data_IF_200568356241
#
_entry.id   IF_200568356241
#
_cell.length_a   1.000
_cell.length_b   1.000
_cell.length_c   1.000
_cell.angle_alpha   90.00
_cell.angle_beta   90.00
_cell.angle_gamma   90.00
#
_symmetry.space_group_name_H-M   'P 1'
#
loop_
_entity.id
_entity.type
_entity.pdbx_description
1 polymer ?
#
# COMPACT_ATOMS: atom_id res chain seq x y z
N UNK A 1 -11.95 -48.15 10.17
CA UNK A 1 -13.11 -47.30 10.91
C UNK A 1 -12.39 -45.92 10.65
N UNK A 2 -13.85 -45.89 10.47
CA UNK A 2 -13.64 -43.95 10.44
C UNK A 2 -13.15 -43.04 10.74
N UNK A 3 -12.38 -41.98 10.04
CA UNK A 3 -12.06 -41.12 10.36
C UNK A 3 -12.67 -39.57 9.96
N UNK A 4 -13.92 -39.34 9.74
CA UNK A 4 -15.08 -38.54 9.08
C UNK A 4 -14.71 -37.38 9.67
N UNK A 5 -14.53 -35.93 9.15
CA UNK A 5 -15.18 -34.70 9.55
C UNK A 5 -14.32 -34.01 10.60
N UNK A 6 -13.44 -32.63 10.29
CA UNK A 6 -13.50 -31.80 10.85
C UNK A 6 -13.92 -30.92 9.80
N UNK A 7 -15.08 -29.72 10.05
CA UNK A 7 -15.19 -28.77 9.23
C UNK A 7 -14.38 -28.05 8.44
N UNK A 8 -14.38 -27.79 7.22
CA UNK A 8 -13.36 -25.99 7.39
C UNK A 8 -14.55 -24.98 8.11
N UNK A 9 -13.21 -24.18 8.50
CA UNK A 9 -13.87 -23.08 8.68
C UNK A 9 -14.41 -22.19 7.67
N UNK A 10 -15.16 -20.81 8.00
CA UNK A 10 -15.68 -20.16 7.54
C UNK A 10 -14.76 -19.44 5.97
N UNK A 11 -14.73 -20.15 4.83
CA UNK A 11 -14.42 -19.49 3.84
C UNK A 11 -14.69 -18.32 3.17
N UNK A 12 -13.93 -17.76 2.73
CA UNK A 12 -14.11 -16.13 2.38
C UNK A 12 -14.92 -16.75 0.77
N UNK A 13 -15.95 -16.26 1.11
CA UNK A 13 -16.90 -16.24 -0.48
C UNK A 13 -15.97 -15.26 -1.53
N UNK A 14 -15.16 -15.72 -2.13
CA UNK A 14 -14.85 -15.21 -3.53
C UNK A 14 -14.88 -15.58 -4.44
N UNK A 15 -15.60 -15.01 -5.90
CA UNK A 15 -16.22 -15.43 -7.23
C UNK A 15 -15.27 -16.78 -7.65
N UNK A 16 -16.41 -17.60 -8.54
CA UNK A 16 -15.94 -18.43 -9.27
C UNK A 16 -15.22 -17.59 -10.52
N UNK A 17 -14.00 -18.74 -10.91
CA UNK A 17 -13.07 -17.81 -12.27
C UNK A 17 -14.04 -17.53 -13.40
N UNK A 18 -13.77 -16.27 -13.42
CA UNK A 18 -14.99 -15.96 -15.39
C UNK A 18 -14.10 -15.81 -16.11
N UNK A 19 -12.48 -16.42 -15.85
CA UNK A 19 -11.22 -15.80 -17.51
C UNK A 19 -10.74 -17.43 -17.24
N UNK A 20 -10.98 -18.53 -17.01
CA UNK A 20 -10.44 -19.65 -16.65
C UNK A 20 -9.61 -19.84 -18.25
N UNK A 21 -10.17 -19.49 -19.08
CA UNK A 21 -9.43 -19.33 -20.39
C UNK A 21 -8.17 -18.87 -21.09
N UNK A 22 -7.59 -17.92 -20.14
CA UNK A 22 -6.50 -17.57 -20.01
C UNK A 22 -5.74 -17.15 -18.95
N UNK A 23 -6.35 -17.48 -17.52
CA UNK A 23 -5.47 -17.30 -16.33
C UNK A 23 -5.89 -18.95 -15.59
N UNK A 24 -5.05 -19.33 -14.87
CA UNK A 24 -4.68 -20.81 -14.27
C UNK A 24 -4.49 -20.13 -12.64
N UNK A 25 -5.67 -20.57 -12.00
CA UNK A 25 -5.66 -20.12 -10.71
C UNK A 25 -4.53 -21.30 -9.93
N UNK A 26 -3.28 -20.32 -8.89
CA UNK A 26 -2.69 -20.91 -8.40
C UNK A 26 -2.75 -21.03 -6.82
N UNK A 27 -3.43 -20.00 -6.32
CA UNK A 27 -3.46 -19.93 -4.76
C UNK A 27 -4.32 -18.23 -3.88
N UNK A 28 -4.40 -18.50 -3.67
CA UNK A 28 -5.06 -17.38 -2.55
C UNK A 28 -3.78 -16.53 -2.14
N UNK A 29 -3.45 -15.14 -2.29
CA UNK A 29 -2.45 -14.71 -1.94
C UNK A 29 -3.38 -13.21 -0.75
N UNK A 30 -3.20 -13.22 -0.03
CA UNK A 30 -4.32 -12.74 1.36
C UNK A 30 -4.90 -12.85 2.57
N UNK A 31 -3.80 -12.24 3.63
CA UNK A 31 -4.29 -11.49 4.72
C UNK A 31 -3.09 -10.38 4.96
N UNK A 32 -3.02 -10.04 4.13
CA UNK A 32 -1.96 -9.29 3.67
C UNK A 32 -2.13 -7.61 3.06
N UNK A 33 -0.94 -6.20 3.04
CA UNK A 33 -1.06 -5.06 2.21
C UNK A 33 -1.75 -5.23 1.34
N UNK A 34 -2.22 -6.05 0.13
CA UNK A 34 -2.71 -6.49 -1.26
C UNK A 34 -4.28 -6.35 -0.81
N UNK A 35 -5.14 -6.47 0.53
CA UNK A 35 -6.18 -7.23 0.96
C UNK A 35 -6.52 -8.84 0.17
N UNK A 36 -7.56 -8.88 -0.01
CA UNK A 36 -7.69 -10.34 -0.40
C UNK A 36 -7.31 -10.44 -1.84
N UNK A 37 -5.91 -10.78 -2.50
CA UNK A 37 -5.82 -11.25 -3.70
C UNK A 37 -5.73 -12.64 -4.40
N UNK A 38 -5.09 -12.55 -5.35
CA UNK A 38 -5.34 -14.25 -5.89
C UNK A 38 -3.98 -14.42 -6.83
N UNK A 39 -2.90 -15.50 -6.48
CA UNK A 39 -1.85 -15.41 -7.34
C UNK A 39 -2.73 -16.49 -8.77
N UNK A 40 -2.47 -16.52 -9.68
CA UNK A 40 -2.76 -16.54 -10.96
C UNK A 40 -1.63 -16.80 -12.25
N UNK A 41 -1.51 -17.62 -12.88
CA UNK A 41 -0.86 -17.94 -13.93
C UNK A 41 -1.25 -17.84 -15.01
N UNK A 42 -0.97 -16.62 -15.95
CA UNK A 42 -0.82 -16.31 -17.61
C UNK A 42 -0.94 -17.47 -18.23
N UNK A 43 -1.74 -17.94 -19.10
CA UNK A 43 -1.41 -19.40 -20.40
C UNK A 43 -0.92 -19.08 -21.33
N UNK A 44 -0.52 -17.73 -21.31
CA UNK A 44 -0.05 -17.74 -22.87
C UNK A 44 1.71 -17.10 -22.51
N UNK A 45 2.02 -16.43 -21.57
CA UNK A 45 3.12 -15.75 -21.04
C UNK A 45 4.21 -17.13 -20.37
N UNK A 46 2.98 -17.38 -19.31
CA UNK A 46 3.66 -18.35 -18.30
C UNK A 46 4.11 -17.70 -17.29
N UNK A 47 3.70 -16.43 -17.20
CA UNK A 47 4.19 -15.19 -16.11
C UNK A 47 3.04 -15.19 -14.76
N UNK A 48 3.64 -15.60 -13.48
CA UNK A 48 2.52 -14.96 -12.72
C UNK A 48 2.06 -13.70 -12.29
N UNK A 49 0.84 -13.58 -12.18
CA UNK A 49 0.21 -12.24 -11.80
C UNK A 49 -0.59 -12.54 -10.50
N UNK A 50 -0.36 -10.93 -9.74
CA UNK A 50 -1.07 -11.07 -8.46
C UNK A 50 -2.77 -10.09 -9.30
N UNK A 51 -4.03 -10.56 -8.93
CA UNK A 51 -5.30 -10.72 -8.72
C UNK A 51 -6.38 -9.71 -8.01
N UNK A 52 -6.36 -8.46 -7.75
CA UNK A 52 -7.10 -7.97 -7.00
C UNK A 52 -8.88 -7.26 -6.99
N UNK A 53 -9.51 -7.86 -6.47
CA UNK A 53 -10.64 -8.13 -6.63
C UNK A 53 -11.69 -6.60 -6.10
N UNK A 54 -12.11 -6.05 -6.40
CA UNK A 54 -13.34 -5.00 -6.21
C UNK A 54 -14.65 -5.06 -6.14
N UNK A 55 -15.57 -5.11 -5.36
CA UNK A 55 -17.15 -5.47 -5.49
C UNK A 55 -17.59 -4.19 -6.36
N UNK A 56 -18.61 -5.15 -7.39
CA UNK A 56 -18.92 -3.99 -8.21
C UNK A 56 -20.51 -3.39 -7.44
N UNK A 57 -20.51 -1.43 -8.01
CA UNK A 57 -21.03 -0.98 -7.69
C UNK A 57 -20.80 0.26 -7.03
N UNK A 58 -21.11 0.73 -6.00
CA UNK A 58 -20.40 1.80 -5.18
C UNK A 58 -18.97 2.14 -4.89
N UNK A 59 -18.76 0.79 -4.42
CA UNK A 59 -17.11 0.93 -4.07
C UNK A 59 -15.97 1.10 -5.75
N UNK A 60 -16.61 1.23 -6.55
CA UNK A 60 -15.76 1.61 -7.99
C UNK A 60 -15.92 3.14 -7.96
N UNK A 61 -15.68 3.61 -7.40
CA UNK A 61 -15.75 5.83 -7.01
C UNK A 61 -14.35 5.92 -7.83
N UNK A 62 -14.27 7.51 -8.14
CA UNK A 62 -13.59 8.28 -9.25
C UNK A 62 -11.84 7.92 -8.26
N UNK A 63 -11.87 7.61 -7.32
CA UNK A 63 -10.35 7.79 -6.75
C UNK A 63 -10.22 5.95 -7.25
N UNK A 64 -11.04 5.19 -7.08
CA UNK A 64 -10.39 3.36 -7.97
C UNK A 64 -9.99 3.98 -9.11
N UNK A 65 -11.15 4.66 -10.28
CA UNK A 65 -10.30 4.78 -11.06
C UNK A 65 -9.10 5.34 -11.45
N UNK A 66 -9.02 6.67 -10.78
CA UNK A 66 -7.86 7.55 -10.62
C UNK A 66 -6.58 6.83 -10.51
N UNK A 67 -6.25 5.80 -9.36
CA UNK A 67 -5.74 4.76 -8.94
C UNK A 67 -5.00 4.21 -9.96
N UNK A 68 -6.50 3.55 -10.82
CA UNK A 68 -6.10 2.42 -12.08
C UNK A 68 -5.40 3.34 -13.27
N UNK A 69 -5.78 4.28 -13.69
CA UNK A 69 -4.99 4.71 -14.89
C UNK A 69 -4.11 5.92 -14.31
N UNK A 70 -3.21 5.78 -12.97
CA UNK A 70 -2.16 6.86 -12.67
C UNK A 70 -1.15 5.32 -12.24
N UNK A 71 -1.46 3.77 -11.76
CA UNK A 71 -0.86 2.63 -12.32
C UNK A 71 -0.48 2.25 -13.85
N UNK A 72 -1.41 2.25 -14.43
CA UNK A 72 -1.36 2.18 -15.92
C UNK A 72 -0.21 3.22 -16.85
N UNK A 73 0.09 4.39 -15.88
CA UNK A 73 0.90 4.62 -16.39
C UNK A 73 2.26 4.99 -16.09
N UNK A 74 2.40 4.61 -14.87
CA UNK A 74 3.49 4.04 -13.97
C UNK A 74 4.51 2.66 -14.65
N UNK A 75 5.42 3.29 -15.50
CA UNK A 75 6.78 2.13 -15.90
C UNK A 75 8.23 2.42 -15.80
N UNK A 76 8.24 1.45 -14.77
CA UNK A 76 9.64 1.44 -13.93
C UNK A 76 9.75 0.06 -13.16
N UNK A 77 11.13 -0.27 -13.51
CA UNK A 77 11.80 -1.19 -13.12
C UNK A 77 11.42 -1.79 -11.63
N UNK A 78 11.51 -0.50 -10.99
CA UNK A 78 11.06 -1.24 -9.38
C UNK A 78 9.43 -0.60 -8.87
N UNK A 79 8.67 -0.60 -9.77
CA UNK A 79 7.45 -0.31 -9.46
C UNK A 79 6.39 -1.49 -10.12
N UNK A 80 5.92 -2.09 -9.07
CA UNK A 80 4.89 -3.15 -10.01
C UNK A 80 4.29 -2.76 -10.66
N UNK A 81 4.28 -3.41 -12.06
CA UNK A 81 3.62 -3.01 -12.97
C UNK A 81 1.97 -3.46 -13.09
N UNK A 82 1.12 -2.74 -13.94
CA UNK A 82 -0.43 -2.57 -14.08
C UNK A 82 0.01 -3.61 -15.24
N UNK A 83 -0.53 -4.53 -15.43
CA UNK A 83 -1.55 -5.36 -16.43
C UNK A 83 -2.17 -5.26 -16.98
N UNK A 84 -3.58 -5.05 -16.61
CA UNK A 84 -4.90 -4.95 -17.13
C UNK A 84 -6.02 -4.99 -16.12
N UNK A 85 -7.49 -4.72 -16.42
CA UNK A 85 -8.76 -5.12 -15.49
C UNK A 85 -9.41 -5.64 -16.08
N UNK A 86 -10.49 -6.70 -15.70
CA UNK A 86 -10.98 -7.73 -16.21
C UNK A 86 -12.37 -7.72 -15.21
N UNK A 87 -13.45 -7.42 -15.89
CA UNK A 87 -14.98 -7.12 -15.19
C UNK A 87 -15.23 -8.93 -15.27
N UNK A 88 -15.88 -9.04 -13.95
CA UNK A 88 -16.10 -10.29 -13.42
C UNK A 88 -17.82 -9.96 -13.31
N UNK A 89 -18.75 -11.05 -13.11
CA UNK A 89 -19.57 -10.77 -12.78
C UNK A 89 -20.66 -9.93 -12.00
N UNK A 90 -19.37 -9.77 -10.81
CA UNK A 90 -20.07 -9.64 -9.38
C UNK A 90 -18.34 -8.85 -8.90
N UNK A 91 -17.21 -8.69 -9.87
CA UNK A 91 -16.18 -7.91 -9.38
C UNK A 91 -15.37 -7.18 -10.40
N UNK A 92 -14.91 -6.26 -10.21
CA UNK A 92 -13.45 -5.56 -11.11
C UNK A 92 -12.39 -6.31 -10.51
N UNK A 93 -11.78 -7.12 -11.51
CA UNK A 93 -10.24 -7.29 -11.05
C UNK A 93 -8.98 -6.75 -11.72
N UNK A 94 -8.28 -6.41 -10.78
CA UNK A 94 -7.16 -5.57 -11.14
C UNK A 94 -5.95 -6.63 -11.15
N UNK A 95 -5.46 -6.91 -12.58
CA UNK A 95 -4.22 -7.67 -12.60
C UNK A 95 -3.06 -6.99 -12.63
N UNK A 96 -2.18 -7.54 -12.25
CA UNK A 96 -0.66 -6.97 -11.76
C UNK A 96 0.46 -7.68 -11.58
N UNK A 97 1.74 -7.13 -11.88
CA UNK A 97 3.02 -8.10 -11.73
C UNK A 97 3.08 -8.80 -10.19
N UNK A 98 3.38 -10.18 -10.13
CA UNK A 98 3.47 -10.66 -9.03
C UNK A 98 4.85 -10.60 -8.92
N UNK A 99 5.66 -9.68 -7.64
CA UNK A 99 6.79 -9.81 -7.09
C UNK A 99 7.18 -11.04 -6.25
N UNK A 100 7.49 -12.25 -6.35
CA UNK A 100 7.29 -13.20 -5.62
C UNK A 100 8.75 -13.65 -4.53
N UNK A 101 9.93 -12.60 -4.33
CA UNK A 101 10.82 -12.49 -3.56
C UNK A 101 9.90 -12.02 -2.42
N UNK A 102 8.85 -11.86 -1.97
CA UNK A 102 8.52 -11.50 -0.39
C UNK A 102 8.85 -10.03 -0.25
N UNK A 103 8.47 -9.94 1.30
CA UNK A 103 8.19 -8.24 1.41
C UNK A 103 9.51 -8.12 1.96
N UNK A 104 10.31 -6.94 1.64
CA UNK A 104 11.29 -6.59 2.15
C UNK A 104 11.56 -6.56 3.71
N UNK A 105 10.76 -5.93 4.28
CA UNK A 105 10.79 -6.36 5.73
C UNK A 105 11.05 -7.97 6.41
N UNK A 106 10.48 -8.91 5.62
CA UNK A 106 10.75 -10.27 6.22
C UNK A 106 12.32 -10.46 5.79
N UNK A 107 12.73 -9.85 4.82
CA UNK A 107 14.00 -10.12 4.27
C UNK A 107 14.84 -9.54 5.65
N UNK A 108 14.73 -8.32 6.18
CA UNK A 108 15.48 -7.90 7.13
C UNK A 108 14.90 -8.58 8.13
N UNK A 109 13.82 -8.88 8.87
CA UNK A 109 13.43 -9.48 10.01
C UNK A 109 14.55 -11.08 9.99
N UNK A 110 14.60 -11.86 8.81
CA UNK A 110 15.46 -13.23 8.93
C UNK A 110 16.67 -12.58 9.01
N UNK A 111 17.42 -11.95 8.14
CA UNK A 111 19.09 -11.52 9.03
C UNK A 111 19.01 -10.74 9.82
N UNK A 112 18.37 -10.04 10.40
CA UNK A 112 18.31 -9.22 11.76
C UNK A 112 18.62 -7.93 11.33
N UNK A 113 19.37 -7.32 10.50
CA UNK A 113 19.72 -6.00 10.15
C UNK A 113 20.27 -6.49 8.20
N UNK A 114 20.41 -5.39 7.43
CA UNK A 114 21.69 -5.33 6.61
C UNK A 114 22.67 -4.81 7.01
N UNK A 115 23.66 -5.27 5.85
CA UNK A 115 25.15 -4.51 5.34
C UNK A 115 24.72 -3.42 5.04
N UNK A 116 26.20 -2.16 5.38
CA UNK A 116 25.40 -0.92 4.46
C UNK A 116 25.35 -1.23 3.09
N UNK A 117 26.01 -1.86 2.12
CA UNK A 117 26.43 -2.02 0.80
C UNK A 117 24.93 -2.52 0.83
N UNK A 118 24.47 -4.37 1.29
CA UNK A 118 22.83 -4.29 0.96
C UNK A 118 21.77 -3.24 0.97
N UNK A 119 22.14 -2.47 2.27
CA UNK A 119 21.25 -1.45 1.97
C UNK A 119 20.92 -0.27 0.99
N UNK A 120 22.87 -0.39 0.95
CA UNK A 120 22.50 0.73 -0.34
C UNK A 120 22.13 0.54 -1.19
N UNK A 121 21.93 -0.91 -2.04
CA UNK A 121 21.67 -1.17 -2.81
C UNK A 121 20.12 -1.26 -2.87
N UNK A 122 19.36 -1.74 -2.14
CA UNK A 122 17.58 -1.55 -2.46
C UNK A 122 16.96 -0.12 -1.86
N UNK A 123 18.29 0.73 -1.10
CA UNK A 123 17.76 2.52 -1.01
C UNK A 123 18.17 3.03 -2.11
N UNK A 124 18.93 2.58 -3.08
CA UNK A 124 18.94 3.31 -4.80
C UNK A 124 18.22 2.61 -5.23
N UNK A 125 17.88 1.69 -5.51
CA UNK A 125 16.23 0.92 -6.11
C UNK A 125 15.23 1.74 -5.45
N UNK A 126 14.80 2.05 -4.28
CA UNK A 126 13.76 2.77 -3.64
C UNK A 126 13.45 4.23 -3.98
N UNK A 127 14.63 4.93 -3.72
CA UNK A 127 15.01 6.38 -4.62
C UNK A 127 14.56 6.55 -5.95
N UNK A 128 15.27 5.70 -6.73
CA UNK A 128 15.17 5.61 -8.11
C UNK A 128 13.29 5.67 -8.64
N UNK A 129 12.82 4.67 -7.97
CA UNK A 129 11.59 3.96 -8.01
C UNK A 129 10.19 5.44 -7.17
N UNK A 130 10.65 6.36 -6.27
CA UNK A 130 10.49 7.42 -5.53
C UNK A 130 10.42 8.43 -6.47
N UNK A 131 11.86 8.68 -7.40
CA UNK A 131 12.15 9.51 -8.00
C UNK A 131 11.23 10.00 -9.22
N UNK A 132 11.23 8.40 -9.59
CA UNK A 132 10.14 8.21 -11.03
C UNK A 132 8.55 8.75 -11.03
N UNK A 133 8.17 8.33 -9.45
CA UNK A 133 7.04 8.33 -9.40
C UNK A 133 6.64 10.21 -8.93
N UNK A 134 7.52 10.77 -8.54
CA UNK A 134 7.86 11.97 -8.52
C UNK A 134 7.89 12.99 -9.56
N UNK A 135 8.23 12.39 -10.48
CA UNK A 135 8.22 12.76 -11.66
C UNK A 135 7.19 13.21 -12.59
N UNK A 136 6.14 11.91 -12.60
CA UNK A 136 4.69 11.61 -12.60
C UNK A 136 3.63 12.27 -12.17
N UNK A 137 3.97 13.12 -11.20
CA UNK A 137 3.21 14.21 -10.42
C UNK A 137 2.40 13.14 -9.63
N UNK A 138 2.78 11.96 -9.29
CA UNK A 138 2.20 10.78 -8.32
C UNK A 138 3.29 11.17 -7.76
N UNK A 139 2.73 12.17 -5.71
CA UNK A 139 3.26 11.79 -5.01
C UNK A 139 2.43 10.71 -4.04
N UNK A 140 3.13 9.72 -3.46
CA UNK A 140 2.28 8.69 -2.88
C UNK A 140 1.40 8.39 -1.57
N UNK A 141 1.76 9.68 -0.93
CA UNK A 141 0.92 10.16 -0.15
C UNK A 141 0.91 9.04 1.12
N UNK A 142 1.27 7.63 0.73
CA UNK A 142 1.08 5.97 1.97
C UNK A 142 2.06 5.19 1.60
N UNK A 143 3.51 6.09 1.21
CA UNK A 143 4.85 5.75 1.16
C UNK A 143 5.27 4.33 2.37
N UNK A 144 4.11 3.79 2.75
CA UNK A 144 4.49 2.42 3.42
C UNK A 144 4.88 1.34 2.87
N UNK A 145 6.65 1.48 3.66
CA UNK A 145 7.62 0.45 3.03
C UNK A 145 6.95 -0.94 3.32
N UNK A 146 5.85 -1.16 4.09
CA UNK A 146 5.41 -2.49 4.48
C UNK A 146 4.44 -2.94 2.81
N UNK A 147 4.55 -1.86 2.22
CA UNK A 147 4.42 -2.08 0.64
C UNK A 147 5.48 -2.44 -0.21
N UNK A 148 6.30 -2.57 0.31
CA UNK A 148 7.89 -3.27 -0.99
C UNK A 148 8.15 -4.50 -0.87
N UNK A 149 7.95 -5.04 -2.08
CA UNK A 149 8.72 -6.22 -2.71
C UNK A 149 9.29 -6.44 -2.92
N UNK A 150 10.11 -7.83 -3.14
CA UNK A 150 11.26 -8.21 -3.80
C UNK A 150 10.89 -8.81 -4.93
N UNK A 151 11.50 -8.94 -6.07
CA UNK A 151 11.38 -10.03 -7.09
C UNK A 151 11.68 -10.88 -6.95
N UNK A 152 11.49 -12.59 -7.51
CA UNK A 152 12.41 -13.35 -7.11
C UNK A 152 13.54 -13.63 -7.91
N UNK A 153 14.20 -13.13 -8.21
CA UNK A 153 15.20 -12.85 -8.83
C UNK A 153 16.95 -12.71 -8.07
N UNK A 154 18.14 -13.37 -8.58
CA UNK A 154 19.02 -14.31 -7.53
C UNK A 154 19.65 -12.81 -7.38
N UNK A 155 19.69 -11.60 -7.86
CA UNK A 155 20.02 -10.22 -7.74
C UNK A 155 18.99 -9.49 -7.13
N UNK A 156 17.76 -9.25 -5.88
CA UNK A 156 16.00 -9.50 -5.61
C UNK A 156 15.97 -7.73 -6.15
N UNK A 157 15.31 -7.31 -7.08
CA UNK A 157 15.01 -6.12 -7.58
C UNK A 157 13.59 -5.86 -6.77
N UNK A 158 13.39 -4.35 -6.14
CA UNK A 158 13.07 -3.98 -5.30
C UNK A 158 11.49 -3.58 -5.71
N UNK A 159 10.43 -3.88 -5.46
CA UNK A 159 9.20 -3.66 -6.43
C UNK A 159 7.73 -2.62 -4.80
N UNK A 160 8.28 -1.23 -5.58
CA UNK A 160 6.99 -0.63 -4.85
C UNK A 160 5.59 -1.40 -5.19
N UNK A 161 4.68 -1.27 -4.31
CA UNK A 161 3.44 -1.61 -5.17
C UNK A 161 2.62 -0.82 -4.14
N UNK A 162 2.25 0.75 -4.40
CA UNK A 162 0.87 0.74 -3.83
C UNK A 162 0.06 1.53 -4.76
N UNK A 163 -1.19 0.93 -4.78
CA UNK A 163 -2.60 1.30 -5.17
C UNK A 163 -3.04 1.31 -4.27
N UNK A 164 -4.12 2.01 -3.83
CA UNK A 164 -4.96 2.22 -2.62
C UNK A 164 -6.38 1.53 -3.20
N UNK A 165 -6.34 0.63 -3.97
CA UNK A 165 -7.67 -0.49 -4.51
C UNK A 165 -8.94 -0.44 -3.68
N UNK A 166 -8.58 -0.52 -2.14
CA UNK A 166 -9.27 -1.10 -1.30
C UNK A 166 -9.29 0.08 -0.18
N UNK A 167 -9.06 1.36 0.08
CA UNK A 167 -9.29 2.20 0.94
C UNK A 167 -11.17 2.14 1.56
N UNK A 168 -11.67 0.72 1.89
CA UNK A 168 -12.63 1.26 2.32
C UNK A 168 -12.15 1.95 3.77
N UNK A 169 -13.35 2.87 3.86
CA UNK A 169 -12.83 4.40 4.96
C UNK A 169 -13.19 3.67 6.31
N UNK A 170 -13.02 2.06 6.53
CA UNK A 170 -13.29 1.76 8.04
C UNK A 170 -12.25 0.23 8.25
N UNK A 171 -11.20 0.19 8.76
CA UNK A 171 -10.53 -0.09 9.90
C UNK A 171 -11.15 -1.85 10.04
N UNK A 172 -11.32 -2.89 8.87
CA UNK A 172 -10.94 -3.80 9.24
C UNK A 172 -9.85 -5.23 8.94
N UNK A 173 -8.61 -4.72 8.59
CA UNK A 173 -7.76 -5.96 8.62
C UNK A 173 -7.18 -6.65 10.39
N UNK A 174 -7.50 -7.75 10.36
CA UNK A 174 -7.30 -8.50 11.11
C UNK A 174 -5.92 -8.54 11.66
N UNK A 175 -5.58 -8.17 13.28
CA UNK A 175 -4.36 -7.68 13.79
C UNK A 175 -2.79 -7.75 13.69
N UNK A 176 -2.58 -8.73 12.17
CA UNK A 176 -1.65 -9.33 12.22
C UNK A 176 -0.71 -8.51 11.59
N UNK A 177 -1.37 -7.32 11.05
CA UNK A 177 -0.55 -6.23 10.15
C UNK A 177 -1.25 -4.92 10.94
N UNK A 178 -0.62 -4.00 11.62
CA UNK A 178 -1.00 -3.02 12.43
C UNK A 178 -1.18 -1.77 11.48
N UNK A 179 -2.35 -1.23 11.00
CA UNK A 179 -2.78 -0.07 10.35
C UNK A 179 -1.27 0.59 10.36
N UNK A 180 -0.74 0.68 9.54
CA UNK A 180 0.30 2.18 9.79
C UNK A 180 1.11 1.94 11.04
N UNK A 181 2.67 1.58 10.24
CA UNK A 181 3.58 1.89 11.62
C UNK A 181 3.59 3.21 11.49
N UNK A 182 2.99 4.16 12.46
CA UNK A 182 3.46 5.59 12.92
C UNK A 182 4.96 6.14 12.92
N UNK A 183 5.74 5.41 12.58
CA UNK A 183 7.43 5.86 11.96
C UNK A 183 7.21 6.71 10.86
N UNK A 184 6.49 5.59 9.64
CA UNK A 184 6.72 6.12 8.45
C UNK A 184 6.15 7.41 8.38
N UNK A 185 5.15 8.02 9.34
CA UNK A 185 4.65 9.51 9.23
C UNK A 185 5.55 10.20 9.43
N UNK A 186 5.79 11.27 8.77
CA UNK A 186 6.74 12.86 8.57
C UNK A 186 6.19 13.18 9.86
N UNK A 187 6.80 14.18 10.13
CA UNK A 187 6.20 15.38 11.77
C UNK A 187 5.33 16.40 10.83
N UNK A 188 4.91 16.68 9.66
CA UNK A 188 4.51 17.65 9.17
C UNK A 188 2.57 16.94 8.49
N UNK A 189 3.03 15.52 8.51
CA UNK A 189 1.97 15.01 8.22
C UNK A 189 0.96 14.63 9.40
N UNK A 190 1.18 14.83 10.60
CA UNK A 190 0.33 15.12 12.00
C UNK A 190 0.01 16.43 12.49
N UNK A 191 0.53 17.21 11.71
CA UNK A 191 0.21 18.82 12.65
C UNK A 191 -0.06 19.95 11.35
N UNK A 192 -0.05 19.57 10.17
CA UNK A 192 -0.48 20.43 9.28
C UNK A 192 -1.91 19.89 8.58
N UNK A 193 -2.70 20.52 8.02
CA UNK A 193 -3.50 20.68 7.12
C UNK A 193 -3.36 20.26 5.84
N UNK A 194 -2.22 20.69 5.41
CA UNK A 194 -1.66 20.90 3.84
C UNK A 194 -0.01 20.50 4.14
N UNK A 195 0.40 19.91 3.27
CA UNK A 195 1.67 19.26 3.54
C UNK A 195 2.60 18.92 1.82
N UNK A 196 3.85 19.26 1.58
CA UNK A 196 4.51 18.57 0.23
C UNK A 196 4.55 16.80 0.59
N UNK A 197 3.77 16.14 0.09
CA UNK A 197 3.33 14.89 -0.25
C UNK A 197 5.01 14.07 -0.63
N UNK A 198 5.92 15.20 -1.50
CA UNK A 198 7.15 14.64 -1.98
C UNK A 198 8.32 14.66 -0.69
N UNK A 199 8.29 16.08 0.03
CA UNK A 199 9.38 15.85 0.75
C UNK A 199 8.63 14.75 2.21
N UNK A 200 6.94 14.21 2.68
CA UNK A 200 7.00 13.22 3.35
C UNK A 200 7.23 12.22 2.95
N UNK A 201 7.55 11.96 1.55
CA UNK A 201 7.76 10.86 0.78
C UNK A 201 9.69 10.32 1.69
N UNK A 202 10.29 11.80 1.35
CA UNK A 202 11.97 11.36 1.60
C UNK A 202 11.62 10.75 3.15
N UNK A 203 11.02 11.60 4.01
CA UNK A 203 10.78 11.16 5.41
C UNK A 203 10.48 9.40 5.44
N UNK A 204 9.67 8.91 4.82
CA UNK A 204 9.39 7.82 4.35
C UNK A 204 10.15 6.63 4.28
N UNK A 205 11.55 7.32 3.06
CA UNK A 205 12.39 6.50 2.63
C UNK A 205 13.77 6.36 3.70
N UNK A 206 13.46 7.17 4.52
CA UNK A 206 14.66 7.57 5.42
C UNK A 206 14.65 6.43 6.53
N UNK A 207 13.17 6.54 6.98
CA UNK A 207 12.43 4.95 8.05
C UNK A 207 13.04 3.87 7.69
N UNK A 208 12.46 3.27 5.93
CA UNK A 208 13.62 1.90 5.28
C UNK A 208 14.90 1.96 5.53
N UNK A 209 15.45 2.70 5.09
CA UNK A 209 16.89 2.76 5.14
C UNK A 209 17.18 2.52 6.82
N UNK A 210 16.94 3.22 7.96
CA UNK A 210 17.15 3.12 9.21
C UNK A 210 16.37 1.74 9.33
N UNK A 211 15.47 0.89 9.03
CA UNK A 211 15.07 -0.37 9.47
C UNK A 211 16.12 -1.32 8.65
N UNK A 212 16.39 -0.92 7.93
CA UNK A 212 17.48 -1.92 7.06
C UNK A 212 18.48 -1.86 7.68
N UNK A 213 19.01 -0.88 8.17
CA UNK A 213 20.66 -0.61 8.70
C UNK A 213 20.35 -1.67 10.33
N UNK A 214 19.47 -0.94 10.68
CA UNK A 214 19.30 -1.41 12.05
C UNK A 214 18.66 -2.60 12.45
N UNK A 215 17.54 -2.78 11.91
CA UNK A 215 16.37 -4.09 12.21
C UNK A 215 15.20 -3.48 13.20
N UNK A 216 15.10 -2.13 13.04
CA UNK A 216 13.84 -1.57 14.42
C UNK A 216 13.70 -0.44 13.88
N UNK A 217 12.61 -0.22 13.54
CA UNK A 217 11.90 1.37 13.32
C UNK A 217 12.90 2.50 14.27
N UNK A 218 13.10 4.06 13.63
CA UNK A 218 13.81 4.32 14.14
C UNK A 218 13.16 5.46 15.69
N UNK A 219 11.97 5.33 15.49
CA UNK A 219 11.32 5.98 16.57
C UNK A 219 10.37 5.30 17.70
N UNK A 220 9.98 3.86 17.17
CA UNK A 220 9.50 2.86 18.07
C UNK A 220 10.23 2.94 19.18
N UNK A 221 9.40 2.38 20.75
CA UNK A 221 10.11 2.23 21.80
C UNK A 221 10.94 1.03 22.25
N UNK A 222 12.02 0.57 22.15
CA UNK A 222 12.21 -0.94 21.68
C UNK A 222 11.07 -1.65 23.32
N UNK A 223 11.20 -1.01 24.36
CA UNK A 223 10.46 -1.56 25.80
C UNK A 223 9.24 -1.57 25.33
N UNK A 224 8.27 -0.84 24.71
CA UNK A 224 7.08 -0.50 24.48
C UNK A 224 6.81 -0.49 23.04
N UNK A 225 6.88 -1.46 22.09
CA UNK A 225 6.48 -0.75 20.63
C UNK A 225 5.43 -0.67 19.95
N UNK A 226 4.03 -1.29 20.82
CA UNK A 226 2.83 -0.91 20.40
C UNK A 226 2.57 0.04 21.24
N UNK A 227 3.67 1.34 21.70
CA UNK A 227 2.85 2.26 22.24
C UNK A 227 2.98 3.80 21.43
N UNK A 228 2.05 3.85 20.40
CA UNK A 228 1.81 4.81 19.62
C UNK A 228 1.86 5.88 19.41
N UNK A 229 1.30 6.38 21.07
CA UNK A 229 1.61 8.31 21.40
C UNK A 229 3.36 8.20 21.77
N UNK A 230 3.85 7.48 22.41
CA UNK A 230 5.45 7.74 22.60
C UNK A 230 6.29 7.53 21.24
N UNK A 231 5.93 6.61 20.28
CA UNK A 231 6.55 6.87 18.83
C UNK A 231 6.42 8.22 18.43
N UNK A 232 4.58 8.95 18.34
CA UNK A 232 4.45 9.87 17.51
C UNK A 232 5.35 11.07 18.75
N UNK A 233 6.01 10.94 19.71
CA UNK A 233 6.00 12.18 20.51
C UNK A 233 7.61 12.06 20.48
N UNK A 234 8.39 10.51 19.46
CA UNK A 234 9.52 10.62 19.19
C UNK A 234 9.39 11.12 17.72
N UNK A 235 8.91 11.04 17.01
CA UNK A 235 8.85 11.52 15.26
C UNK A 235 8.53 13.01 15.34
N UNK A 236 7.98 13.57 16.31
CA UNK A 236 7.77 14.98 16.57
C UNK A 236 9.06 15.62 16.86
N UNK A 237 9.53 15.16 18.19
CA UNK A 237 10.77 15.62 18.49
C UNK A 237 12.25 15.27 17.57
N UNK A 238 11.51 14.49 16.75
CA UNK A 238 13.10 13.81 15.80
C UNK A 238 13.87 12.81 16.87
N UNK A 239 13.23 11.99 17.59
CA UNK A 239 14.14 11.35 18.62
C UNK A 239 14.53 10.23 18.20
N UNK A 240 15.63 9.77 17.15
CA UNK A 240 16.10 8.64 17.20
C UNK A 240 17.65 8.51 17.37
N UNK A 241 18.01 7.23 17.63
CA UNK A 241 19.20 6.91 18.02
C UNK A 241 19.97 5.67 17.35
N UNK A 242 20.87 5.50 16.37
CA UNK A 242 21.51 3.93 15.86
C UNK A 242 22.39 3.41 17.56
N UNK A 243 22.10 2.13 17.62
CA UNK A 243 22.56 1.29 18.74
C UNK A 243 24.08 1.23 18.25
N UNK A 244 24.92 1.17 19.21
CA UNK A 244 26.18 1.55 19.47
C UNK A 244 26.80 0.25 18.84
N UNK A 245 26.54 -0.79 18.82
CA UNK A 245 26.84 -2.09 18.02
C UNK A 245 26.55 -2.39 16.20
N UNK A 246 25.89 -1.26 15.89
CA UNK A 246 25.22 -0.33 14.67
C UNK A 246 26.27 0.16 13.81
N UNK A 247 27.36 -0.31 13.66
CA UNK A 247 28.94 0.00 12.87
C UNK A 247 28.23 0.69 10.87
N UNK A 248 28.18 2.39 11.00
CA UNK A 248 28.13 2.82 9.12
C UNK A 248 28.63 3.84 9.44
N UNK A 249 29.02 4.10 8.09
CA UNK A 249 29.69 5.12 7.79
C UNK A 249 29.01 6.89 8.14
N UNK A 250 29.91 7.73 7.90
CA UNK A 250 30.01 9.17 8.64
C UNK A 250 29.26 9.64 7.27
N UNK A 251 29.46 8.92 6.08
CA UNK A 251 28.18 9.62 4.89
C UNK A 251 26.96 8.97 5.55
N UNK A 252 26.93 7.75 4.97
CA UNK A 252 25.18 7.32 5.79
C UNK A 252 24.58 7.72 7.05
N UNK A 253 25.02 7.98 8.21
CA UNK A 253 24.70 9.03 9.27
C UNK A 253 24.86 10.38 8.84
N UNK A 254 25.15 10.91 7.86
CA UNK A 254 25.03 12.13 7.81
C UNK A 254 23.72 12.28 6.57
N UNK A 255 23.41 11.25 5.71
CA UNK A 255 22.75 11.11 5.04
C UNK A 255 20.83 11.04 5.85
N UNK A 256 21.17 10.14 6.69
CA UNK A 256 20.34 9.99 7.89
C UNK A 256 19.86 11.17 8.63
N UNK A 257 20.42 11.98 8.82
CA UNK A 257 20.68 13.31 9.50
C UNK A 257 19.73 14.24 9.31
N UNK A 258 19.71 14.32 7.68
CA UNK A 258 19.39 14.63 6.53
C UNK A 258 18.10 14.80 6.27
N UNK A 259 18.08 13.26 6.40
CA UNK A 259 16.57 13.09 5.92
C UNK A 259 15.51 13.48 7.15
N UNK A 260 15.85 12.66 8.86
CA UNK A 260 15.10 13.18 9.67
C UNK A 260 15.78 14.32 10.25
N UNK A 261 14.85 15.45 9.36
CA UNK A 261 14.75 16.81 9.87
C UNK A 261 13.39 17.33 10.06
N UNK A 262 12.95 17.48 11.26
CA UNK A 262 11.70 17.98 11.23
C UNK A 262 10.97 19.22 10.49
N UNK A 263 11.79 19.98 10.64
CA UNK A 263 11.35 21.49 9.21
C UNK A 263 11.28 20.70 7.93
N UNK A 264 10.44 20.62 7.13
CA UNK A 264 10.46 20.12 6.00
C UNK A 264 10.81 21.07 4.94
N UNK A 265 11.02 22.11 5.25
CA UNK A 265 12.12 23.04 3.99
C UNK A 265 13.13 22.71 4.72
N UNK A 266 13.65 22.35 5.33
CA UNK A 266 15.17 22.11 5.78
C UNK A 266 16.00 20.63 5.14
N UNK A 267 14.81 19.71 5.24
CA UNK A 267 14.73 18.49 5.16
C UNK A 267 15.45 17.96 3.36
N UNK A 268 16.31 17.27 3.61
CA UNK A 268 17.05 17.07 1.67
C UNK A 268 16.10 16.36 1.14
N UNK A 269 16.34 16.90 -0.42
CA UNK A 269 15.34 16.47 -1.53
C UNK A 269 15.77 15.10 -1.90
N UNK A 270 14.55 14.31 -2.90
CA UNK A 270 15.33 13.48 -4.06
C UNK A 270 16.39 13.66 -4.60
N UNK A 271 16.56 15.05 -5.24
CA UNK A 271 17.74 15.26 -6.11
C UNK A 271 19.00 15.19 -5.71
N UNK A 272 18.75 15.99 -4.25
CA UNK A 272 19.87 16.08 -3.14
C UNK A 272 20.52 14.83 -2.73
N UNK A 273 19.32 14.35 -2.21
CA UNK A 273 19.82 12.44 -2.21
C UNK A 273 20.90 11.40 -3.34
N UNK A 274 20.17 11.86 -4.80
CA UNK A 274 20.86 11.35 -5.27
C UNK A 274 22.08 11.67 -6.13
N UNK A 275 22.70 12.68 -5.45
CA UNK A 275 24.02 13.62 -6.19
C UNK A 275 24.71 13.50 -4.19
N UNK A 276 24.06 12.71 -3.32
CA UNK A 276 24.85 12.58 -2.08
C UNK A 276 26.03 11.31 -2.11
N UNK A 277 26.98 11.49 -1.74
CA UNK A 277 28.07 10.66 -1.48
C UNK A 277 28.23 9.56 -1.44
N UNK A 278 27.33 9.29 -0.18
CA UNK A 278 26.64 7.71 0.59
C UNK A 278 25.83 6.75 -1.10
N UNK A 279 25.43 7.76 -1.39
CA UNK A 279 24.37 7.01 -2.48
C UNK A 279 24.86 6.95 -3.39
N UNK A 280 25.84 7.81 -4.53
CA UNK A 280 26.68 7.26 -5.25
C UNK A 280 27.80 6.31 -5.26
N UNK A 281 27.74 5.99 -4.24
CA UNK A 281 29.08 4.84 -4.12
C UNK A 281 28.07 3.67 -4.77
N UNK A 282 29.19 2.92 -5.66
CA UNK A 282 28.75 1.59 -6.28
C UNK A 282 27.17 1.76 -6.80
N UNK A 283 27.21 2.88 -7.50
CA UNK A 283 25.66 3.24 -7.80
C UNK A 283 25.55 2.57 -9.00
N UNK A 284 24.62 1.54 -9.42
CA UNK A 284 24.28 0.62 -10.47
C UNK A 284 24.09 1.53 -12.12
N UNK A 285 24.64 1.21 -13.18
CA UNK A 285 24.51 2.36 -14.49
C UNK A 285 23.25 2.18 -14.46
N UNK A 286 22.24 1.31 -14.76
CA UNK A 286 20.92 0.92 -15.25
C UNK A 286 20.02 2.07 -14.02
N UNK A 287 20.52 2.86 -12.66
CA UNK A 287 20.23 3.18 -11.93
C UNK A 287 20.70 4.64 -12.34
N UNK A 288 21.59 5.22 -12.76
CA UNK A 288 22.14 6.48 -13.20
C UNK A 288 21.31 7.47 -14.15
N UNK A 289 20.42 6.61 -15.14
CA UNK A 289 19.40 7.47 -16.17
C UNK A 289 18.17 7.44 -15.78
N UNK A 290 16.80 7.93 -15.19
CA UNK A 290 15.71 8.05 -14.67
C UNK A 290 14.98 7.37 -16.54
N UNK A 291 15.72 8.58 -17.32
CA UNK A 291 15.70 8.11 -19.09
C UNK A 291 15.26 7.37 -19.84
N UNK A 292 16.74 6.83 -19.40
CA UNK A 292 16.45 5.14 -20.74
C UNK A 292 15.97 4.14 -19.67
N UNK A 293 15.96 4.01 -18.34
CA UNK A 293 15.78 3.09 -18.00
C UNK A 293 13.85 2.65 -18.19
N UNK A 294 12.67 3.99 -18.72
CA UNK A 294 11.95 3.87 -19.27
C UNK A 294 11.77 3.03 -20.74
N UNK A 295 13.03 3.16 -21.73
CA UNK A 295 13.23 2.26 -22.93
C UNK A 295 13.92 0.89 -22.84
N UNK A 296 14.49 0.86 -21.72
CA UNK A 296 15.22 -0.47 -21.96
C UNK A 296 14.02 -1.43 -21.02
N UNK A 297 13.52 -1.03 -20.53
CA UNK A 297 12.02 -1.95 -20.23
C UNK A 297 11.39 -2.89 -21.23
N UNK A 298 11.87 -3.85 -21.42
CA UNK A 298 10.93 -4.48 -22.44
C UNK A 298 9.37 -4.80 -22.29
N UNK A 299 8.76 -4.17 -22.95
CA UNK A 299 7.28 -4.30 -23.63
C UNK A 299 7.04 -5.69 -23.32
N UNK A 300 5.84 -6.00 -22.43
CA UNK A 300 5.20 -7.17 -22.51
C UNK A 300 5.01 -7.36 -23.69
N UNK A 301 5.39 -8.84 -24.07
CA UNK A 301 4.51 -9.72 -25.31
C UNK A 301 3.26 -9.39 -25.69
N UNK A 302 2.47 -8.81 -25.12
CA UNK A 302 1.06 -8.49 -24.95
C UNK A 302 0.98 -7.06 -24.97
N UNK A 303 0.63 -6.26 -26.13
CA UNK A 303 0.02 -4.67 -25.88
C UNK A 303 -1.14 -4.57 -25.01
N UNK A 304 -0.76 -3.69 -23.70
CA UNK A 304 -1.78 -3.06 -22.72
C UNK A 304 -2.61 -2.76 -23.57
N UNK A 305 -3.70 -3.10 -22.34
CA UNK A 305 -5.07 -2.92 -22.53
C UNK A 305 -5.06 -0.82 -23.04
N UNK A 306 -5.93 -0.60 -23.68
CA UNK A 306 -5.92 0.85 -24.14
C UNK A 306 -6.78 1.36 -23.48
N UNK A 307 -6.65 2.42 -23.31
CA UNK A 307 -7.28 3.66 -22.23
C UNK A 307 -8.40 3.62 -22.60
N UNK A 308 -9.20 3.17 -23.23
CA UNK A 308 -10.79 3.68 -24.02
C UNK A 308 -11.45 2.44 -22.96
N UNK A 309 -11.06 0.83 -23.67
CA UNK A 309 -11.26 -0.23 -22.46
C UNK A 309 -11.13 -0.38 -21.26
N UNK A 310 -10.28 0.56 -20.99
CA UNK A 310 -10.29 0.08 -18.98
C UNK A 310 -11.28 1.15 -18.87
N UNK A 311 -11.71 2.04 -19.51
CA UNK A 311 -12.27 3.17 -19.01
C UNK A 311 -14.03 2.45 -19.39
N UNK A 312 -14.02 1.95 -20.56
CA UNK A 312 -15.30 1.22 -20.37
C UNK A 312 -15.74 0.18 -19.80
N UNK A 313 -14.73 -1.00 -19.16
CA UNK A 313 -14.89 -1.63 -18.30
C UNK A 313 -14.82 -1.08 -16.58
N UNK A 314 -14.00 0.06 -15.89
CA UNK A 314 -14.63 0.45 -15.32
C UNK A 314 -16.20 0.93 -14.73
N UNK A 315 -16.38 1.69 -15.82
CA UNK A 315 -17.70 1.85 -15.75
C UNK A 315 -19.10 1.41 -15.45
N UNK A 316 -18.69 -0.02 -16.68
CA UNK A 316 -19.33 -1.12 -16.30
C UNK A 316 -19.38 -1.50 -15.40
N UNK A 317 -18.14 -1.63 -14.01
CA UNK A 317 -18.58 -2.31 -12.85
C UNK A 317 -18.85 -1.29 -11.88
N UNK A 318 -19.17 -0.02 -12.39
CA UNK A 318 -20.15 0.40 -11.33
C UNK A 318 -21.31 0.34 -11.51
N UNK A 319 -21.84 -0.96 -12.18
CA UNK A 319 -23.54 -1.61 -11.99
C UNK A 319 -23.02 -2.51 -10.88
N UNK A 320 -23.71 -2.71 -10.04
CA UNK A 320 -23.98 -3.88 -9.66
C UNK A 320 -24.74 -4.95 -10.19
N UNK A 321 -24.45 -6.11 -9.58
CA UNK A 321 -24.99 -7.38 -9.94
C UNK A 321 -26.00 -7.31 -9.91
N UNK A 322 -26.73 -8.12 -11.38
CA UNK A 322 -28.21 -7.90 -11.48
C UNK A 322 -28.48 -9.30 -10.59
N UNK A 323 -29.44 -8.64 -9.22
CA UNK A 323 -30.45 -9.68 -8.30
C UNK A 323 -30.11 -9.07 -6.96
N UNK A 324 -29.41 -8.41 -7.01
CA UNK A 324 -29.21 -7.17 -5.55
C UNK A 324 -30.24 -6.14 -5.65
N UNK A 325 -31.17 -5.46 -6.58
CA UNK A 325 -31.73 -4.55 -6.40
C UNK A 325 -33.31 -4.91 -5.94
N UNK A 326 -33.65 -5.99 -5.05
CA UNK A 326 -34.81 -6.06 -4.30
C UNK A 326 -34.43 -6.29 -2.73
N UNK A 327 -33.89 -5.53 -1.92
CA UNK A 327 -34.05 -5.69 -0.51
C UNK A 327 -34.15 -4.21 0.16
N UNK A 328 -33.68 -3.06 -0.59
CA UNK A 328 -33.65 -1.97 0.43
C UNK A 328 -35.05 -0.97 -0.34
N UNK A 329 -35.85 -1.75 -1.02
CA UNK A 329 -36.80 -0.29 -1.47
C UNK A 329 -38.76 -1.32 -1.18
N UNK A 330 -38.53 -2.08 0.05
CA UNK A 330 -39.77 -2.19 0.51
C UNK A 330 -39.99 -2.16 1.67
N UNK A 331 -39.88 -1.35 2.61
CA UNK A 331 -39.82 -1.30 3.79
C UNK A 331 -40.99 0.27 4.43
N UNK A 332 -41.65 0.50 3.34
CA UNK A 332 -41.88 2.23 3.50
C UNK A 332 -43.72 2.16 4.03
N UNK A 333 -44.01 0.82 3.62
CA UNK A 333 -45.67 1.01 3.18
C UNK A 333 -45.79 -0.77 4.02
N UNK A 334 -46.27 -0.47 5.86
CA UNK A 334 -47.41 -0.57 7.26
C UNK A 334 -46.86 0.02 8.21
N UNK A 335 -48.07 0.42 8.83
CA UNK A 335 -48.53 0.45 10.29
C UNK A 335 -48.33 2.33 10.01
N UNK A 336 -49.37 2.95 9.79
CA UNK A 336 -50.21 3.43 11.36
C UNK A 336 -51.78 3.36 11.05
N UNK A 337 -52.40 2.21 11.28
CA UNK A 337 -54.12 2.80 11.74
C UNK A 337 -53.98 2.83 13.33
N UNK A 338 -54.95 3.46 14.00
CA UNK A 338 -55.57 4.10 14.94
C UNK A 338 -54.75 5.03 16.50
N UNK A 339 -54.83 6.03 16.26
CA UNK A 339 -54.59 7.81 16.69
C UNK A 339 -55.91 8.01 17.71
N UNK A 340 -57.16 7.69 18.39
CA UNK A 340 -57.66 8.63 19.58
C UNK A 340 -58.02 7.33 20.68
N UNK A 341 -58.27 7.75 21.48
CA UNK A 341 -58.35 9.07 22.53
C UNK A 341 -57.53 9.64 23.88
N UNK A 342 -57.62 11.06 24.07
CA UNK A 342 -57.95 11.49 25.37
C UNK A 342 -56.51 11.26 26.62
N UNK A 343 -56.26 12.45 26.80
CA UNK A 343 -56.34 13.53 28.02
C UNK A 343 -54.81 13.03 28.80
N UNK A 344 -55.00 14.43 29.11
CA UNK A 344 -54.41 15.21 30.17
C UNK A 344 -52.54 15.27 30.72
N UNK A 345 -52.20 16.16 30.56
CA UNK A 345 -51.57 16.91 31.41
C UNK A 345 -51.26 16.94 32.71
N UNK A 346 -50.00 17.05 33.30
CA UNK A 346 -49.66 17.76 34.24
C UNK A 346 -48.41 17.96 34.29
N UNK A 347 -47.95 19.20 34.46
CA UNK A 347 -46.67 19.93 35.91
C UNK A 347 -45.65 19.03 36.10
N UNK A 348 -44.51 19.15 36.11
CA UNK A 348 -43.40 19.66 37.00
C UNK A 348 -41.91 19.19 36.98
N UNK A 349 -40.69 19.45 37.19
CA UNK A 349 -39.68 18.98 38.06
C UNK A 349 -38.57 19.99 37.14
N UNK A 350 -37.91 20.62 37.29
CA UNK A 350 -36.93 21.82 37.50
C UNK A 350 -35.53 20.35 37.62
N UNK A 351 -34.33 20.35 36.72
CA UNK A 351 -33.22 19.46 37.23
C UNK A 351 -32.70 20.82 37.77
N UNK A 352 -31.51 21.41 38.51
CA UNK A 352 -30.53 22.04 38.70
C UNK A 352 -29.29 21.28 38.61
N UNK A 353 -28.24 21.47 38.24
CA UNK A 353 -26.57 21.10 38.12
C UNK A 353 -26.14 20.86 39.57
N UNK A 354 -25.33 19.58 39.55
CA UNK A 354 -23.87 19.95 40.10
C UNK A 354 -23.49 18.42 40.36
N UNK A 355 -22.56 17.99 39.41
CA UNK A 355 -21.08 18.26 39.99
C UNK A 355 -20.09 17.40 38.71
#
# INVERSE_FOLDING_TARGET
>A
MDRSGMPPGPGMDMPIMHDSDRYDFVRDIGSGNFGVARLMRDKQTNELVAVKYIERGDKIDENVQREIINHRSLRHPNIVRFREVILTPIHLAIVMEYASGGELFERISNKGRFSEDEARFFFQQLISGVSYCHSMQICHRDLKLENTLLDGSPAPRLKICDFGYSKSALLHSQPKSTVGTPAYIAPEVLHRKEYDGKIADVWSCGVTLYVMLVGTYPFEDPENPKDYRKTIQRVINVQYSIPEHVNISAECLHLISRIFVGDPAQRITIPEIKNHVWFLKNLPADLMDDTTMGDQFEEPEQPMQSLETIMQIISEATIPPAGLYNLDMMDDDLEDLDSDPDLDLDSSGEVIYAM
#
